data_IF_564865397230
#
_entry.id   IF_564865397230
#
_cell.length_a   1.000
_cell.length_b   1.000
_cell.length_c   1.000
_cell.angle_alpha   90.00
_cell.angle_beta   90.00
_cell.angle_gamma   90.00
#
_symmetry.space_group_name_H-M   'P 1'
#
loop_
_entity.id
_entity.type
_entity.pdbx_description
1 polymer ?
#
# COMPACT_ATOMS: atom_id res chain seq x y z
N UNK A 1 16.56 13.25 -5.58
CA UNK A 1 15.38 13.08 -5.88
C UNK A 1 14.57 12.46 -4.29
N UNK A 2 13.27 12.84 -4.11
CA UNK A 2 12.76 12.74 -2.43
C UNK A 2 11.30 12.01 -2.98
N UNK A 3 11.67 10.41 -3.08
CA UNK A 3 10.51 9.25 -3.29
C UNK A 3 10.13 9.46 -1.82
N UNK A 4 8.83 9.50 -1.80
CA UNK A 4 7.84 9.45 -1.11
C UNK A 4 7.34 7.73 -1.09
N UNK A 5 7.56 7.27 -0.09
CA UNK A 5 7.13 5.65 0.45
C UNK A 5 6.38 5.78 1.19
N UNK A 6 4.78 4.97 0.94
CA UNK A 6 4.07 4.52 1.94
C UNK A 6 4.11 3.09 2.70
N UNK A 7 3.87 2.94 3.15
CA UNK A 7 3.91 1.23 3.87
C UNK A 7 2.39 0.77 3.82
N UNK A 8 2.17 -0.14 3.22
CA UNK A 8 0.78 -1.36 2.80
C UNK A 8 0.87 -2.20 3.81
N UNK A 9 -0.50 -2.02 4.53
CA UNK A 9 -0.51 -3.07 5.54
C UNK A 9 -2.04 -3.90 5.07
N UNK A 10 -1.78 -4.97 4.66
CA UNK A 10 -3.61 -5.72 4.44
C UNK A 10 -4.14 -6.40 5.86
N UNK A 11 -5.30 -6.26 5.65
CA UNK A 11 -5.71 -6.46 7.11
C UNK A 11 -6.17 -8.04 7.61
N UNK A 12 -6.44 -8.58 5.91
CA UNK A 12 -6.58 -9.79 5.77
C UNK A 12 -6.04 -11.04 5.83
N UNK A 13 -4.54 -10.53 5.53
CA UNK A 13 -3.65 -12.22 5.06
C UNK A 13 -2.77 -10.89 6.00
N UNK A 14 -2.14 -10.03 6.38
CA UNK A 14 -1.63 -9.43 7.48
C UNK A 14 0.14 -9.02 7.02
N UNK A 15 -0.11 -9.18 5.61
CA UNK A 15 1.10 -8.68 4.64
C UNK A 15 1.28 -7.04 4.98
N UNK A 16 2.57 -7.04 5.10
CA UNK A 16 3.10 -5.48 5.40
C UNK A 16 4.37 -5.54 3.94
N UNK A 17 4.31 -4.06 3.33
CA UNK A 17 5.71 -3.74 2.78
C UNK A 17 5.64 -2.41 2.17
N UNK A 18 6.57 -1.68 1.87
CA UNK A 18 6.95 -0.55 1.46
C UNK A 18 6.85 -0.31 0.01
N UNK A 19 5.69 0.57 -0.27
CA UNK A 19 4.72 0.87 -1.90
C UNK A 19 5.35 2.72 -2.38
N UNK A 20 5.44 2.99 -3.48
CA UNK A 20 5.19 4.12 -3.79
C UNK A 20 4.11 4.33 -4.25
N UNK A 21 4.10 5.78 -4.67
CA UNK A 21 2.61 6.24 -5.05
C UNK A 21 1.94 5.43 -6.15
N UNK A 22 2.68 5.18 -7.15
CA UNK A 22 2.25 4.23 -8.04
C UNK A 22 1.91 2.73 -8.47
N UNK A 23 2.67 2.34 -7.05
CA UNK A 23 2.26 0.75 -6.38
C UNK A 23 1.09 0.90 -5.78
N UNK A 24 0.87 2.22 -4.73
CA UNK A 24 -0.37 2.27 -4.13
C UNK A 24 -1.85 2.52 -4.65
N UNK A 25 -1.16 3.39 -6.02
CA UNK A 25 -2.82 3.31 -6.95
C UNK A 25 -3.02 2.13 -7.17
N UNK A 26 -2.18 1.45 -7.92
CA UNK A 26 -2.12 -0.42 -8.78
C UNK A 26 -3.08 -1.02 -7.17
N UNK A 27 -2.58 -0.98 -6.32
CA UNK A 27 -3.18 -1.88 -5.08
C UNK A 27 -4.85 -1.62 -4.90
N UNK A 28 -5.24 -0.04 -4.70
CA UNK A 28 -6.30 0.56 -4.92
C UNK A 28 -7.30 0.19 -6.06
N UNK A 29 -6.57 0.15 -6.66
CA UNK A 29 -7.72 -0.59 -8.21
C UNK A 29 -7.44 -1.83 -8.31
N UNK A 30 -6.49 -2.87 -7.65
CA UNK A 30 -6.69 -4.07 -8.06
C UNK A 30 -7.00 -4.85 -6.89
N UNK A 31 -6.87 -4.34 -5.78
CA UNK A 31 -7.16 -4.75 -4.81
C UNK A 31 -5.22 -5.46 -4.08
N UNK A 32 -5.11 -6.74 -2.85
CA UNK A 32 -4.20 -7.78 -2.87
C UNK A 32 -4.17 -8.22 -3.27
N UNK A 33 -2.52 -7.95 -3.77
CA UNK A 33 -2.16 -9.18 -4.71
C UNK A 33 -1.82 -10.64 -4.03
N UNK A 34 -1.62 -10.22 -2.62
CA UNK A 34 -1.43 -11.96 -2.27
C UNK A 34 -3.10 -12.64 -1.88
N UNK A 35 -3.75 -11.96 -1.34
CA UNK A 35 -5.43 -12.81 -1.13
C UNK A 35 -6.26 -12.04 -1.92
N UNK A 36 -5.95 -11.16 -2.99
CA UNK A 36 -7.19 -10.25 -3.54
C UNK A 36 -8.48 -9.58 -2.68
N UNK A 37 -7.97 -9.12 -1.13
CA UNK A 37 -8.66 -8.91 -0.77
C UNK A 37 -8.98 -7.07 -1.10
N UNK A 38 -10.18 -6.37 -0.93
CA UNK A 38 -10.42 -5.03 -1.65
C UNK A 38 -9.02 -4.29 -0.66
N UNK A 39 -8.39 -3.04 -0.91
CA UNK A 39 -7.50 -2.49 -0.58
C UNK A 39 -8.29 -0.87 -0.01
N UNK A 40 -8.47 0.06 0.54
CA UNK A 40 -8.23 0.94 0.76
C UNK A 40 -7.13 1.91 1.10
N UNK A 41 -7.30 3.31 1.52
CA UNK A 41 -6.39 4.69 1.87
C UNK A 41 -6.42 4.24 3.30
N UNK A 42 -6.57 4.13 4.12
CA UNK A 42 -6.87 3.33 5.44
C UNK A 42 -6.07 2.51 5.61
N UNK A 43 -5.54 1.48 4.91
CA UNK A 43 -4.76 0.37 4.61
C UNK A 43 -3.13 0.23 3.97
N UNK A 44 -3.08 2.13 4.12
CA UNK A 44 -1.90 2.43 3.23
C UNK A 44 -1.53 3.71 4.62
N UNK A 45 -0.20 3.43 5.11
CA UNK A 45 0.38 4.80 5.71
C UNK A 45 0.27 6.32 5.35
N UNK A 46 0.59 7.51 5.55
CA UNK A 46 1.05 8.30 5.83
C UNK A 46 2.84 7.94 5.52
N UNK A 47 2.85 8.32 3.98
CA UNK A 47 4.76 8.43 3.12
C UNK A 47 5.57 9.15 4.66
N UNK A 48 6.59 8.70 5.15
CA UNK A 48 7.50 9.02 5.70
C UNK A 48 8.70 9.34 4.85
N UNK A 49 8.65 10.65 4.64
CA UNK A 49 9.64 11.41 4.53
C UNK A 49 10.97 11.52 5.00
N UNK A 50 12.34 10.85 4.76
CA UNK A 50 13.33 10.47 5.21
C UNK A 50 14.31 11.76 4.23
#
# INVERSE_FOLDING_TARGET
>A
MTTSTHTFACPECRRSFEVDDAMREALLEVGCVVCGAPVVDADLTAPTVE
#
